data_IF_624817386490
#
_entry.id   IF_624817386490
#
_cell.length_a   1.000
_cell.length_b   1.000
_cell.length_c   1.000
_cell.angle_alpha   90.00
_cell.angle_beta   90.00
_cell.angle_gamma   90.00
#
_symmetry.space_group_name_H-M   'P 1'
#
loop_
_entity.id
_entity.type
_entity.pdbx_description
1 polymer ?
#
# COMPACT_ATOMS: atom_id res chain seq x y z
N UNK A 1 9.07 -7.33 3.99
CA UNK A 1 8.14 -6.83 3.16
C UNK A 1 9.10 -6.09 1.67
N UNK A 2 7.97 -5.81 0.45
CA UNK A 2 8.69 -5.31 -0.38
C UNK A 2 9.66 -4.02 -0.26
N UNK A 3 9.90 -3.03 0.22
CA UNK A 3 10.76 -2.25 0.98
C UNK A 3 11.91 -2.96 1.23
N UNK A 4 11.85 -3.27 2.63
CA UNK A 4 13.05 -4.27 3.04
C UNK A 4 13.69 -5.04 1.85
N UNK A 5 13.33 -5.92 0.97
CA UNK A 5 13.78 -6.61 -0.38
C UNK A 5 14.63 -5.62 -0.90
N UNK A 6 13.91 -4.58 -1.42
CA UNK A 6 14.23 -3.57 -2.21
C UNK A 6 15.68 -3.03 -1.70
N UNK A 7 15.41 -2.17 -0.67
CA UNK A 7 16.74 -1.66 0.02
C UNK A 7 17.80 -2.74 0.28
N UNK A 8 17.42 -3.85 0.47
CA UNK A 8 18.77 -4.82 0.82
C UNK A 8 19.46 -5.64 -0.95
N UNK A 9 18.78 -5.61 -1.87
CA UNK A 9 19.13 -5.60 -2.79
C UNK A 9 19.68 -4.43 -3.54
N UNK A 10 19.37 -3.17 -3.19
CA UNK A 10 20.17 -2.09 -3.76
C UNK A 10 21.56 -1.25 -3.08
N UNK A 11 21.62 -2.06 -1.35
CA UNK A 11 22.58 -2.14 -0.93
C UNK A 11 23.71 -2.90 -1.35
N UNK A 12 23.70 -3.74 -2.22
CA UNK A 12 24.61 -4.78 -2.81
C UNK A 12 25.56 -3.65 -3.86
N UNK A 13 25.10 -3.13 -4.46
CA UNK A 13 25.52 -1.43 -5.36
C UNK A 13 25.66 -0.60 -5.24
N UNK A 14 25.02 0.14 -4.09
CA UNK A 14 24.52 1.27 -3.98
C UNK A 14 25.28 1.50 -2.38
N UNK A 15 26.17 2.59 -1.72
CA UNK A 15 26.20 2.85 -0.59
C UNK A 15 25.00 3.64 0.40
N UNK A 16 24.96 3.18 1.82
CA UNK A 16 23.53 3.58 1.53
C UNK A 16 23.85 4.98 2.34
N UNK A 17 25.01 5.40 2.50
CA UNK A 17 24.89 6.64 2.02
C UNK A 17 24.44 7.85 1.37
N UNK A 18 24.24 7.36 -0.04
CA UNK A 18 23.72 7.79 -1.61
C UNK A 18 21.98 6.75 -1.75
N UNK A 19 21.45 6.51 -0.96
CA UNK A 19 20.39 5.62 -1.50
C UNK A 19 19.48 6.34 -0.33
N UNK A 20 18.19 6.72 -1.21
CA UNK A 20 16.98 7.65 -0.21
C UNK A 20 15.96 6.54 -0.73
N UNK A 21 14.85 6.01 -0.16
CA UNK A 21 14.36 5.10 -0.01
C UNK A 21 12.60 5.89 0.08
N UNK A 22 12.08 5.76 -1.19
CA UNK A 22 10.53 6.19 -1.75
C UNK A 22 9.45 5.89 -0.57
N UNK A 23 8.29 6.35 -0.07
CA UNK A 23 7.58 5.86 0.64
C UNK A 23 6.18 6.30 -0.35
N UNK A 24 5.17 5.51 0.02
CA UNK A 24 3.73 6.42 -0.47
C UNK A 24 3.21 6.77 0.96
N UNK A 25 2.12 8.44 0.23
CA UNK A 25 1.35 8.19 1.35
C UNK A 25 0.07 7.94 0.71
N UNK A 26 -0.31 7.50 0.66
CA UNK A 26 -1.43 6.53 -0.46
C UNK A 26 -1.89 5.04 -0.38
N UNK A 27 -2.49 4.51 -0.91
CA UNK A 27 -2.96 2.98 -0.83
C UNK A 27 -3.98 2.46 -1.74
N UNK A 28 -4.07 1.87 -2.20
CA UNK A 28 -5.15 0.97 -3.70
C UNK A 28 -6.19 0.28 -2.86
N UNK A 29 -7.90 0.93 -3.29
CA UNK A 29 -8.54 0.55 -2.96
C UNK A 29 -8.90 -0.71 -4.01
N UNK A 30 -9.03 -2.22 -3.68
CA UNK A 30 -8.96 -3.03 -4.64
C UNK A 30 -10.24 -3.71 -4.67
N UNK A 31 -11.13 -3.70 -5.78
CA UNK A 31 -13.04 -4.31 -5.79
C UNK A 31 -12.61 -5.41 -6.92
N UNK A 32 -12.75 -6.53 -6.14
CA UNK A 32 -12.81 -7.84 -7.10
C UNK A 32 -14.30 -8.52 -7.11
N UNK A 33 -14.35 -8.67 -7.96
CA UNK A 33 -15.97 -9.17 -8.17
C UNK A 33 -15.60 -10.80 -9.45
N UNK A 34 -16.38 -11.85 -9.60
CA UNK A 34 -16.70 -12.46 -10.71
C UNK A 34 -16.64 -11.77 -12.25
N UNK A 35 -16.04 -12.39 -13.19
CA UNK A 35 -16.11 -12.19 -14.13
C UNK A 35 -17.83 -12.12 -15.19
N UNK A 36 -18.47 -11.46 -15.92
CA UNK A 36 -19.61 -11.98 -16.11
C UNK A 36 -19.30 -12.77 -17.73
N UNK A 37 -20.16 -13.79 -18.34
CA UNK A 37 -19.76 -14.97 -19.72
C UNK A 37 -19.19 -14.03 -20.90
N UNK A 38 -19.89 -12.82 -20.48
CA UNK A 38 -19.26 -11.29 -21.80
C UNK A 38 -17.65 -11.63 -21.47
N UNK A 39 -17.66 -11.16 -20.41
CA UNK A 39 -16.20 -10.04 -20.28
C UNK A 39 -15.10 -12.02 -20.12
N UNK A 40 -15.83 -13.49 -19.99
CA UNK A 40 -15.05 -14.65 -20.18
C UNK A 40 -14.61 -14.68 -21.68
N UNK A 41 -15.72 -14.16 -22.70
CA UNK A 41 -15.35 -14.65 -24.14
C UNK A 41 -14.84 -13.61 -24.42
N UNK A 42 -14.67 -12.16 -23.74
CA UNK A 42 -14.24 -11.11 -24.61
C UNK A 42 -12.12 -11.15 -24.21
N UNK A 43 -12.04 -12.15 -22.54
CA UNK A 43 -10.64 -12.57 -22.60
C UNK A 43 -9.86 -13.92 -23.51
N UNK A 44 -10.96 -14.57 -23.99
CA UNK A 44 -10.73 -15.47 -24.61
C UNK A 44 -9.52 -15.58 -25.79
N UNK A 45 -8.94 -16.51 -25.60
CA UNK A 45 -7.06 -16.37 -26.10
C UNK A 45 -6.25 -15.14 -25.90
N UNK A 46 -6.52 -14.70 -24.33
CA UNK A 46 -5.71 -13.89 -23.40
C UNK A 46 -4.98 -14.26 -22.57
N UNK A 47 -4.21 -14.06 -21.78
CA UNK A 47 -3.74 -13.94 -20.54
C UNK A 47 -4.49 -14.35 -19.98
N UNK A 48 -5.59 -12.80 -19.92
CA UNK A 48 -6.79 -12.67 -18.56
C UNK A 48 -7.85 -13.71 -18.68
N UNK A 49 -8.36 -14.76 -19.79
CA UNK A 49 -8.83 -15.78 -19.64
C UNK A 49 -9.05 -17.09 -18.48
N UNK A 50 -7.54 -16.70 -18.00
CA UNK A 50 -6.87 -17.80 -16.75
C UNK A 50 -7.70 -17.23 -15.66
N UNK A 51 -8.13 -16.15 -15.40
CA UNK A 51 -8.67 -15.32 -14.40
C UNK A 51 -10.23 -15.15 -13.75
N UNK A 52 -10.53 -15.69 -12.94
CA UNK A 52 -12.11 -16.09 -12.89
C UNK A 52 -12.37 -14.47 -12.40
N UNK A 53 -12.19 -13.77 -12.06
CA UNK A 53 -12.51 -12.17 -11.50
C UNK A 53 -12.13 -11.38 -12.07
N UNK A 54 -12.49 -9.86 -12.19
CA UNK A 54 -12.36 -9.16 -12.69
C UNK A 54 -12.15 -7.82 -11.26
N UNK A 55 -10.79 -7.54 -11.65
CA UNK A 55 -10.23 -6.27 -10.72
C UNK A 55 -9.79 -4.88 -11.39
N UNK A 56 -10.34 -4.37 -10.22
CA UNK A 56 -10.49 -2.48 -10.14
C UNK A 56 -9.17 -2.09 -9.22
N UNK A 57 -9.24 -0.81 -9.29
CA UNK A 57 -8.25 -0.21 -8.11
C UNK A 57 -8.45 1.16 -8.11
N UNK A 58 -8.62 1.85 -7.23
CA UNK A 58 -8.62 3.56 -6.45
C UNK A 58 -7.50 3.62 -5.67
N UNK A 59 -6.57 4.80 -6.69
CA UNK A 59 -5.77 5.29 -4.94
C UNK A 59 -6.48 6.27 -3.73
N UNK A 60 -6.18 5.91 -3.02
CA UNK A 60 -6.24 6.90 -1.55
C UNK A 60 -5.61 7.63 -0.94
N UNK A 61 -5.81 8.83 -0.33
CA UNK A 61 -4.96 9.26 0.51
C UNK A 61 -5.10 8.45 1.90
N UNK A 62 -4.56 8.57 2.63
CA UNK A 62 -4.26 8.33 4.23
C UNK A 62 -5.32 8.90 4.82
N UNK A 63 -5.71 9.84 4.97
CA UNK A 63 -6.68 10.25 5.29
C UNK A 63 -8.30 9.87 5.02
N UNK A 64 -8.51 9.44 3.67
CA UNK A 64 -9.60 9.69 2.79
C UNK A 64 -9.30 8.16 2.78
N UNK A 65 -8.44 6.89 2.89
CA UNK A 65 -9.07 5.73 2.86
C UNK A 65 -9.03 5.59 4.50
N UNK A 66 -8.92 5.86 5.66
CA UNK A 66 -9.36 6.34 6.56
C UNK A 66 -10.68 6.05 7.13
N UNK A 67 -11.26 7.56 6.52
CA UNK A 67 -12.26 7.83 6.58
C UNK A 67 -13.49 6.81 5.86
N UNK A 68 -12.99 6.69 4.69
CA UNK A 68 -13.45 5.02 3.78
C UNK A 68 -14.10 3.89 4.79
N UNK A 69 -12.92 3.26 5.18
CA UNK A 69 -13.03 2.42 6.29
C UNK A 69 -14.34 2.47 7.47
N UNK A 70 -14.07 3.67 7.89
CA UNK A 70 -15.15 3.99 9.22
C UNK A 70 -16.61 4.17 8.75
N UNK A 71 -16.74 4.74 7.78
CA UNK A 71 -18.05 4.86 6.65
C UNK A 71 -18.46 3.64 6.31
N UNK A 72 -17.66 2.50 6.03
CA UNK A 72 -18.28 1.29 5.38
C UNK A 72 -18.33 0.73 7.18
N UNK A 73 -18.30 0.80 8.04
CA UNK A 73 -18.07 -0.03 8.97
C UNK A 73 -17.50 -1.27 9.69
N UNK A 74 -15.86 -1.09 8.30
CA UNK A 74 -15.05 -2.16 8.23
C UNK A 74 -14.22 -2.39 9.29
N UNK A 75 -13.79 -3.30 10.00
CA UNK A 75 -13.18 -3.27 10.71
C UNK A 75 -11.27 -3.83 10.00
N UNK A 76 -10.64 -3.36 10.78
CA UNK A 76 -8.93 -3.15 10.43
C UNK A 76 -8.52 -4.50 10.94
N UNK A 77 -7.76 -5.55 10.54
CA UNK A 77 -6.36 -6.41 11.07
C UNK A 77 -5.38 -5.92 10.69
N UNK A 78 -4.12 -5.94 11.67
CA UNK A 78 -2.56 -6.01 11.48
C UNK A 78 -2.74 -7.33 10.16
N UNK A 79 -1.99 -7.07 9.52
CA UNK A 79 -1.15 -8.11 8.78
C UNK A 79 -0.03 -8.19 8.32
N UNK A 80 1.12 -8.72 9.28
CA UNK A 80 2.22 -8.96 9.92
C UNK A 80 3.01 -9.38 8.53
N UNK A 81 2.64 -9.97 7.78
CA UNK A 81 3.17 -10.24 6.64
C UNK A 81 3.56 -8.87 5.42
N UNK A 82 2.44 -7.96 5.47
CA UNK A 82 2.74 -6.95 4.47
C UNK A 82 3.03 -5.85 5.72
N UNK A 83 2.84 -5.46 6.75
CA UNK A 83 3.28 -4.22 7.87
C UNK A 83 2.23 -3.43 7.74
N UNK A 84 1.24 -3.87 7.12
CA UNK A 84 -0.17 -2.60 6.71
C UNK A 84 -1.18 -3.46 7.97
N UNK A 85 -2.23 -2.09 8.20
CA UNK A 85 -3.71 -2.83 8.59
C UNK A 85 -4.53 -3.09 7.33
N UNK A 86 -4.74 -3.72 7.68
CA UNK A 86 -6.07 -4.71 6.41
C UNK A 86 -7.46 -4.92 6.92
N UNK A 87 -8.27 -4.05 5.93
CA UNK A 87 -10.14 -4.30 5.63
C UNK A 87 -10.28 -5.04 4.53
N UNK A 88 -11.39 -5.31 4.50
CA UNK A 88 -12.33 -5.99 3.47
C UNK A 88 -14.31 -5.67 3.92
N UNK A 89 -14.73 -5.50 3.13
CA UNK A 89 -16.21 -5.89 3.30
C UNK A 89 -16.66 -6.28 1.82
N UNK A 90 -18.00 -6.78 1.93
CA UNK A 90 -18.46 -7.26 0.52
C UNK A 90 -19.50 -5.99 0.07
N UNK A 91 -19.69 -6.25 -0.93
CA UNK A 91 -20.77 -5.06 -2.05
C UNK A 91 -20.39 -4.81 -3.25
N UNK A 92 -21.71 -4.35 -4.19
CA UNK A 92 -21.75 -4.20 -5.66
C UNK A 92 -21.42 -5.41 -5.97
N UNK A 93 -21.63 -6.49 -5.64
CA UNK A 93 -21.07 -8.02 -6.10
C UNK A 93 -20.06 -8.53 -6.03
N UNK A 94 -19.33 -8.01 -5.49
CA UNK A 94 -17.73 -8.06 -5.18
C UNK A 94 -17.32 -7.87 -3.57
N UNK A 95 -16.04 -7.76 -3.52
CA UNK A 95 -15.47 -7.45 -2.70
C UNK A 95 -14.06 -6.36 -2.55
N UNK A 96 -14.15 -5.58 -1.55
CA UNK A 96 -13.26 -4.36 -1.64
C UNK A 96 -12.65 -4.60 -0.28
N UNK A 97 -10.84 -5.09 -0.97
CA UNK A 97 -10.06 -5.05 -0.16
C UNK A 97 -8.77 -3.69 -0.32
N UNK A 98 -8.63 -3.49 1.21
CA UNK A 98 -7.59 -2.53 1.27
C UNK A 98 -6.38 -2.50 2.17
N UNK A 99 -5.09 -2.63 2.00
CA UNK A 99 -4.08 -1.89 2.85
C UNK A 99 -3.54 -0.27 2.96
N UNK A 100 -3.60 -0.32 4.22
CA UNK A 100 -3.42 1.05 4.53
C UNK A 100 -2.73 1.37 4.75
N UNK A 101 -2.39 2.67 4.03
CA UNK A 101 -0.83 3.20 4.65
C UNK A 101 -1.48 4.13 5.63
N UNK A 102 -0.41 3.94 6.65
CA UNK A 102 -0.83 5.02 7.40
C UNK A 102 0.34 4.81 8.75
N UNK A 103 -0.06 5.80 9.58
CA UNK A 103 1.37 6.29 10.81
C UNK A 103 2.35 4.62 11.37
N UNK A 104 1.24 3.53 11.57
CA UNK A 104 1.71 2.08 11.93
C UNK A 104 2.44 1.64 10.69
N UNK A 105 2.24 1.62 9.87
CA UNK A 105 3.18 0.80 8.38
C UNK A 105 3.88 1.41 8.11
N UNK A 106 3.78 3.22 8.14
CA UNK A 106 5.28 3.96 7.87
C UNK A 106 6.15 4.15 8.62
N UNK A 107 5.46 4.06 10.13
CA UNK A 107 6.84 3.99 10.90
C UNK A 107 7.77 2.45 10.98
N UNK A 108 7.05 1.15 10.09
CA UNK A 108 7.85 -0.17 10.31
C UNK A 108 8.23 0.46 8.50
N UNK A 109 8.39 0.69 8.32
CA UNK A 109 9.28 1.73 6.98
C UNK A 109 10.26 2.28 7.51
N UNK A 110 9.68 3.45 8.21
CA UNK A 110 11.19 4.52 8.20
C UNK A 110 12.16 3.55 9.54
N UNK A 111 11.69 2.74 10.38
CA UNK A 111 12.58 1.74 11.53
C UNK A 111 13.83 0.91 9.87
N UNK A 112 13.24 0.50 8.93
CA UNK A 112 14.15 -0.49 7.96
C UNK A 112 14.81 1.03 7.76
N UNK A 113 14.49 2.20 7.02
CA UNK A 113 15.51 3.17 6.56
C UNK A 113 16.63 3.38 7.52
N UNK A 114 15.76 3.37 8.71
CA UNK A 114 17.10 4.27 9.69
C UNK A 114 17.90 3.04 9.82
N UNK A 115 17.54 1.71 10.26
CA UNK A 115 18.62 0.39 10.50
C UNK A 115 19.76 0.30 9.90
N UNK A 116 18.97 0.89 7.97
CA UNK A 116 19.90 0.12 7.22
C UNK A 116 20.64 1.67 6.72
N UNK A 117 20.78 2.95 7.78
CA UNK A 117 21.47 4.15 7.67
C UNK A 117 21.48 4.73 6.26
N UNK A 118 20.40 4.87 6.01
CA UNK A 118 20.23 5.51 4.11
C UNK A 118 20.12 6.91 4.19
N UNK A 119 20.61 7.27 3.08
CA UNK A 119 20.55 8.83 3.33
C UNK A 119 19.14 9.78 3.83
N UNK A 120 18.24 9.32 3.46
CA UNK A 120 17.19 9.48 3.38
C UNK A 120 16.27 9.35 2.63
N UNK A 121 14.55 9.59 3.14
CA UNK A 121 13.04 9.42 2.86
C UNK A 121 12.78 10.35 1.65
N UNK A 122 12.30 9.82 0.76
CA UNK A 122 11.57 10.66 -0.01
C UNK A 122 10.03 10.45 0.07
N UNK A 123 8.91 10.80 -0.45
CA UNK A 123 7.44 10.70 0.33
C UNK A 123 6.98 11.34 -1.26
N UNK A 124 5.74 10.43 -1.72
CA UNK A 124 5.05 10.21 -2.65
C UNK A 124 3.03 10.70 -2.34
N UNK A 125 2.80 11.29 -2.22
CA UNK A 125 2.78 12.75 -2.66
C UNK A 125 2.27 13.52 -2.15
N UNK A 126 3.29 14.44 -1.85
CA UNK A 126 2.00 16.03 -0.91
C UNK A 126 0.77 16.27 -1.29
N UNK A 127 -0.23 16.26 -0.05
CA UNK A 127 -1.36 16.54 -0.04
C UNK A 127 -2.18 15.10 0.23
N UNK A 128 -1.59 14.05 0.12
CA UNK A 128 -2.12 12.67 0.88
C UNK A 128 -2.00 11.94 1.89
N UNK A 129 -0.76 12.70 2.79
CA UNK A 129 -0.57 12.38 4.27
C UNK A 129 -1.64 12.38 4.96
N UNK A 130 -1.44 11.42 6.09
CA UNK A 130 -2.59 11.63 7.32
C UNK A 130 -2.01 12.42 8.25
N UNK A 131 -2.91 12.77 9.30
CA UNK A 131 -2.29 13.77 10.48
C UNK A 131 -0.92 12.93 11.18
N UNK A 132 -0.17 13.70 11.63
CA UNK A 132 1.07 13.45 12.43
C UNK A 132 2.22 12.43 11.24
N UNK A 133 1.77 12.27 10.45
CA UNK A 133 2.81 11.98 9.38
C UNK A 133 4.18 12.46 9.45
N UNK A 134 4.37 13.79 9.26
CA UNK A 134 5.46 14.44 9.37
C UNK A 134 6.36 14.68 11.10
N UNK A 135 5.03 14.87 11.48
CA UNK A 135 6.27 14.40 13.31
C UNK A 135 7.12 13.24 13.34
N UNK A 136 6.32 11.74 13.20
CA UNK A 136 7.03 10.63 12.94
C UNK A 136 8.05 10.99 11.80
N UNK A 137 7.88 10.98 10.67
CA UNK A 137 9.29 11.22 9.52
C UNK A 137 9.85 12.21 10.59
N UNK A 138 9.66 12.99 10.87
CA UNK A 138 11.14 13.80 11.92
C UNK A 138 11.71 13.01 12.60
N UNK A 139 10.95 12.36 13.71
CA UNK A 139 11.71 10.81 14.64
C UNK A 139 12.92 10.50 14.12
N UNK A 140 12.77 9.95 12.54
CA UNK A 140 13.38 8.81 12.16
C UNK A 140 14.86 9.58 11.21
N UNK A 141 14.71 10.52 11.07
CA UNK A 141 15.29 11.03 9.85
C UNK A 141 16.12 12.32 10.56
N UNK A 142 16.24 12.63 11.68
CA UNK A 142 17.24 13.30 12.48
C UNK A 142 18.32 12.73 13.38
#
# INVERSE_FOLDING_TARGET
GYLKNGISEALKSVPADKLIAGVPFYTRLWFERPKTDEEFAADEGTEAENYPNKVKSSAYGMDDAAELISSMGAQTEWDDKTKQNYAQWEGDGGVYKIWLEDTQSLEEKLKVIKENQLAGVAEWSLGMEGSGVWDLILQYVN
#
